data_IF_694246301602
#
_entry.id   IF_694246301602
#
_cell.length_a   1.000
_cell.length_b   1.000
_cell.length_c   1.000
_cell.angle_alpha   90.00
_cell.angle_beta   90.00
_cell.angle_gamma   90.00
#
_symmetry.space_group_name_H-M   'P 1'
#
loop_
_entity.id
_entity.type
_entity.pdbx_description
1 polymer ?
#
# COMPACT_ATOMS: atom_id res chain seq x y z
N UNK A 1 13.95 -5.48 -30.84
CA UNK A 1 13.62 -4.38 -29.97
C UNK A 1 14.00 -3.96 -29.16
N UNK A 2 14.01 -2.34 -29.09
CA UNK A 2 13.96 -2.43 -27.67
C UNK A 2 13.75 -2.37 -26.65
N UNK A 3 13.95 -3.11 -25.60
CA UNK A 3 13.21 -3.53 -24.32
C UNK A 3 13.16 -2.34 -23.72
N UNK A 4 11.96 -1.61 -23.39
CA UNK A 4 11.17 -0.72 -22.43
C UNK A 4 10.97 -1.51 -20.94
N UNK A 5 11.84 -0.72 -19.92
CA UNK A 5 11.21 -1.50 -18.35
C UNK A 5 10.94 -0.50 -18.13
N UNK A 6 9.91 -0.61 -16.70
CA UNK A 6 9.73 0.31 -15.97
C UNK A 6 10.76 1.15 -15.27
N UNK A 7 12.12 0.62 -14.73
CA UNK A 7 12.92 1.52 -14.20
C UNK A 7 13.37 1.91 -15.06
N UNK A 8 13.47 2.26 -17.03
CA UNK A 8 13.70 3.12 -17.31
C UNK A 8 13.06 4.71 -17.49
N UNK A 9 11.80 4.26 -16.69
CA UNK A 9 11.00 5.85 -16.62
C UNK A 9 11.17 6.36 -15.41
N UNK A 10 11.90 5.78 -14.29
CA UNK A 10 12.78 5.88 -12.67
C UNK A 10 11.54 5.45 -12.03
N UNK A 11 11.10 4.28 -12.35
CA UNK A 11 9.91 3.16 -10.97
C UNK A 11 10.70 1.86 -11.32
N UNK A 12 11.60 1.81 -10.63
CA UNK A 12 12.09 0.39 -10.03
C UNK A 12 11.49 -0.48 -8.89
N UNK A 13 10.50 -0.93 -9.68
CA UNK A 13 9.35 -1.81 -8.54
C UNK A 13 10.34 -3.40 -7.59
N UNK A 14 11.58 -3.40 -8.56
CA UNK A 14 12.50 -4.34 -7.58
C UNK A 14 13.15 -3.26 -5.86
N UNK A 15 13.30 -2.08 -6.10
CA UNK A 15 13.51 -1.47 -4.77
C UNK A 15 12.52 -1.12 -4.05
N UNK A 16 11.05 -1.05 -4.49
CA UNK A 16 9.69 -1.10 -3.74
C UNK A 16 9.22 -2.44 -3.01
N UNK A 17 9.05 -3.96 -4.09
CA UNK A 17 8.92 -5.12 -4.01
C UNK A 17 9.51 -5.33 -2.64
N UNK A 18 10.58 -5.19 -2.18
CA UNK A 18 11.05 -5.71 -0.48
C UNK A 18 9.91 -5.51 0.69
N UNK A 19 9.95 -4.15 0.97
CA UNK A 19 8.98 -3.90 1.90
C UNK A 19 7.78 -4.45 1.94
N UNK A 20 7.01 -4.59 0.43
CA UNK A 20 6.20 -4.99 0.64
C UNK A 20 5.39 -6.24 1.28
N UNK A 21 6.88 -7.55 0.31
CA UNK A 21 6.74 -8.46 1.02
C UNK A 21 6.91 -8.91 2.42
N UNK A 22 8.26 -7.50 2.94
CA UNK A 22 8.35 -8.11 4.49
C UNK A 22 6.90 -7.38 5.44
N UNK A 23 5.93 -6.71 4.68
CA UNK A 23 4.77 -6.16 5.11
C UNK A 23 3.68 -7.31 5.14
N UNK A 24 3.60 -7.78 3.97
CA UNK A 24 2.75 -9.24 3.89
C UNK A 24 2.92 -10.29 4.58
N UNK A 25 3.98 -10.58 4.71
CA UNK A 25 4.77 -11.64 5.47
C UNK A 25 4.50 -10.92 7.64
N UNK A 26 4.57 -9.80 7.65
CA UNK A 26 4.11 -9.77 8.63
C UNK A 26 2.53 -9.38 9.33
N UNK A 27 1.98 -9.04 8.25
CA UNK A 27 0.32 -9.05 8.69
C UNK A 27 -0.22 -10.53 8.12
N UNK A 28 0.85 -11.58 7.32
CA UNK A 28 0.14 -12.89 7.63
C UNK A 28 0.31 -13.37 9.42
N UNK A 29 1.26 -12.96 9.90
CA UNK A 29 0.96 -13.05 11.28
C UNK A 29 -0.12 -12.93 12.21
N UNK A 30 -0.62 -11.69 11.85
CA UNK A 30 -1.82 -11.57 12.46
C UNK A 30 -3.05 -12.43 12.03
N UNK A 31 -3.64 -13.14 11.20
CA UNK A 31 -4.48 -13.78 10.54
C UNK A 31 -4.67 -14.67 11.87
N UNK A 32 -4.36 -15.09 12.83
CA UNK A 32 -5.30 -15.76 13.83
C UNK A 32 -6.07 -14.79 14.67
N UNK A 33 -5.85 -13.07 14.24
CA UNK A 33 -6.89 -12.77 15.55
C UNK A 33 -8.38 -12.35 14.60
N UNK A 34 -8.23 -12.90 13.26
CA UNK A 34 -9.53 -13.09 12.44
C UNK A 34 -10.38 -14.42 12.29
N UNK A 35 -9.34 -15.42 12.52
CA UNK A 35 -10.25 -16.35 13.40
C UNK A 35 -10.59 -16.58 14.46
N UNK A 36 -10.02 -15.85 15.77
CA UNK A 36 -10.87 -15.96 17.31
C UNK A 36 -12.13 -14.67 16.85
N UNK A 37 -12.13 -14.15 15.86
CA UNK A 37 -13.43 -13.46 15.74
C UNK A 37 -14.47 -14.28 14.95
N UNK A 38 -14.05 -15.27 14.42
CA UNK A 38 -14.88 -16.37 13.73
C UNK A 38 -15.21 -16.11 12.06
N UNK A 39 -14.18 -14.94 11.66
CA UNK A 39 -14.07 -14.66 10.51
C UNK A 39 -12.90 -15.53 9.61
N UNK A 40 -13.16 -15.94 8.33
CA UNK A 40 -12.19 -16.60 7.55
C UNK A 40 -11.68 -15.41 6.57
N UNK A 41 -10.12 -15.49 6.32
CA UNK A 41 -9.47 -14.75 4.98
C UNK A 41 -9.82 -15.46 3.83
N UNK A 42 -9.78 -14.88 2.77
CA UNK A 42 -9.50 -15.34 1.29
C UNK A 42 -8.03 -14.92 1.14
N UNK A 43 -7.00 -16.34 1.51
CA UNK A 43 -5.78 -15.73 1.16
C UNK A 43 -5.20 -15.40 0.13
N UNK A 44 -6.01 -15.80 -1.37
CA UNK A 44 -5.28 -15.65 -2.36
C UNK A 44 -5.36 -14.39 -2.64
N UNK A 45 -6.13 -13.65 -2.22
CA UNK A 45 -5.98 -11.84 -1.83
C UNK A 45 -4.50 -11.40 -1.32
N UNK A 46 -3.76 -11.75 -0.68
CA UNK A 46 -2.69 -11.37 -0.13
C UNK A 46 -2.06 -11.12 -1.01
N UNK A 47 -1.82 -9.70 -1.22
CA UNK A 47 -0.69 -9.56 -2.38
C UNK A 47 -1.33 -8.36 -3.51
N UNK A 48 -2.68 -8.91 -3.67
CA UNK A 48 -3.74 -8.09 -4.59
C UNK A 48 -4.19 -6.39 -4.39
N UNK A 49 -4.81 -6.37 -5.07
CA UNK A 49 -5.21 -4.82 -4.74
C UNK A 49 -6.18 -4.46 -3.74
N UNK A 50 -6.82 -5.36 -2.97
CA UNK A 50 -7.32 -5.45 -1.80
C UNK A 50 -7.07 -6.90 -0.72
N UNK A 51 -7.23 -6.71 0.21
CA UNK A 51 -7.12 -8.41 0.81
C UNK A 51 -8.61 -7.88 1.67
N UNK A 52 -9.13 -9.43 1.31
CA UNK A 52 -10.73 -9.79 1.52
C UNK A 52 -10.92 -10.85 2.78
N UNK A 53 -11.86 -10.99 3.33
CA UNK A 53 -12.57 -11.74 4.37
C UNK A 53 -13.87 -12.27 4.15
N UNK A 54 -14.02 -12.91 4.93
CA UNK A 54 -15.43 -13.36 5.20
C UNK A 54 -16.23 -13.19 6.33
N UNK A 55 -17.31 -12.56 6.66
CA UNK A 55 -17.78 -12.77 7.77
C UNK A 55 -19.28 -13.21 7.96
N UNK A 56 -19.52 -14.26 8.15
CA UNK A 56 -20.98 -14.76 7.97
C UNK A 56 -21.05 -14.61 6.13
N UNK A 57 -22.37 -13.76 6.07
CA UNK A 57 -22.82 -14.10 5.04
C UNK A 57 -22.00 -12.86 3.83
N UNK A 58 -21.10 -12.06 4.31
CA UNK A 58 -20.98 -10.92 3.56
C UNK A 58 -19.24 -11.52 3.39
N UNK A 59 -19.08 -10.28 2.41
CA UNK A 59 -17.14 -10.35 2.12
C UNK A 59 -17.18 -9.21 2.77
N UNK A 60 -15.82 -8.65 3.09
CA UNK A 60 -14.90 -7.73 3.31
C UNK A 60 -13.85 -7.20 2.85
N UNK A 61 -13.16 -6.46 2.42
CA UNK A 61 -12.49 -5.97 1.55
C UNK A 61 -11.38 -4.29 2.19
N UNK A 62 -9.92 -4.50 2.47
CA UNK A 62 -9.42 -3.66 3.05
C UNK A 62 -8.17 -3.26 2.03
N UNK A 63 -8.03 -1.96 1.79
CA UNK A 63 -7.46 -1.67 0.47
C UNK A 63 -6.24 -0.80 1.45
N UNK A 64 -5.11 -0.56 1.14
CA UNK A 64 -4.26 0.19 2.03
C UNK A 64 -3.42 0.67 0.89
N UNK A 65 -3.02 2.36 0.82
CA UNK A 65 -2.27 2.71 -0.25
C UNK A 65 -1.68 4.01 0.57
N UNK A 66 -0.65 3.75 -0.19
CA UNK A 66 0.54 5.14 0.60
C UNK A 66 0.52 6.37 -0.28
N UNK A 67 1.72 7.31 -0.03
CA UNK A 67 1.44 9.22 -0.69
C UNK A 67 2.52 8.49 -1.44
N UNK A 68 3.39 7.73 -1.69
CA UNK A 68 4.41 7.60 -2.27
C UNK A 68 5.47 8.20 -2.15
N UNK A 69 6.47 8.98 -3.37
CA UNK A 69 7.22 9.88 -3.44
C UNK A 69 6.80 11.11 -3.38
N UNK A 70 5.71 11.42 -3.74
CA UNK A 70 5.06 12.60 -3.10
C UNK A 70 5.47 13.57 -1.85
N UNK A 71 5.97 12.60 -0.56
CA UNK A 71 6.17 13.18 0.74
C UNK A 71 7.59 14.19 0.07
N UNK A 72 8.72 13.18 -0.71
CA UNK A 72 9.59 14.30 -0.66
C UNK A 72 9.38 15.87 -1.62
N UNK A 73 8.39 15.89 -2.61
CA UNK A 73 8.03 17.66 -2.91
C UNK A 73 7.10 17.70 -1.50
N UNK A 74 6.61 17.51 -1.07
CA UNK A 74 6.10 18.07 0.29
C UNK A 74 7.35 18.71 1.29
N UNK A 75 8.40 17.59 1.54
CA UNK A 75 9.26 18.24 2.32
C UNK A 75 10.09 19.82 1.47
N UNK A 76 10.94 18.95 0.01
CA UNK A 76 11.21 20.00 -0.58
C UNK A 76 10.42 21.77 -0.02
N UNK A 77 9.17 21.62 -0.67
CA UNK A 77 8.15 22.79 -0.42
C UNK A 77 8.18 23.54 0.29
N UNK A 78 8.42 22.65 1.66
CA UNK A 78 8.43 23.44 3.06
C UNK A 78 9.59 24.11 3.34
N UNK A 79 10.69 23.62 2.73
CA UNK A 79 11.89 24.42 2.86
C UNK A 79 11.90 25.88 2.17
N UNK A 80 11.34 25.93 1.32
CA UNK A 80 11.22 27.06 -0.25
C UNK A 80 9.76 28.02 0.46
N UNK A 81 9.14 27.11 0.81
CA UNK A 81 7.43 28.11 1.10
C UNK A 81 7.50 28.62 2.99
N UNK A 82 8.27 27.59 3.50
CA UNK A 82 8.18 27.68 4.62
C UNK A 82 6.93 27.31 5.44
N UNK A 83 6.45 26.73 4.71
CA UNK A 83 4.93 25.73 4.63
C UNK A 83 4.76 24.43 4.63
N UNK A 84 4.04 23.54 5.30
CA UNK A 84 3.71 21.93 5.15
C UNK A 84 2.39 22.05 3.90
N UNK A 85 2.50 20.59 3.42
CA UNK A 85 1.48 20.40 2.53
C UNK A 85 1.36 19.18 2.53
N UNK A 86 1.60 17.99 4.00
CA UNK A 86 1.04 16.95 3.85
C UNK A 86 -0.59 16.67 4.15
N UNK A 87 -1.34 17.28 4.50
CA UNK A 87 -2.40 17.71 4.49
C UNK A 87 -3.28 17.71 2.87
N UNK A 88 -2.48 18.03 2.00
CA UNK A 88 -3.01 18.50 0.75
C UNK A 88 -3.02 17.50 0.20
N UNK A 89 -1.65 16.65 0.39
CA UNK A 89 -1.06 15.26 -0.35
C UNK A 89 -1.65 13.88 -0.08
N UNK A 90 -1.96 14.36 1.35
CA UNK A 90 -2.57 13.28 2.16
C UNK A 90 -3.89 13.03 1.84
N UNK A 91 -4.84 13.49 1.42
CA UNK A 91 -5.80 13.60 0.66
C UNK A 91 -5.82 13.39 -0.92
N UNK A 92 -6.00 12.06 -1.22
CA UNK A 92 -6.38 11.87 -2.29
C UNK A 92 -7.81 12.36 -2.81
N UNK A 93 -7.84 13.51 -3.09
CA UNK A 93 -9.01 14.13 -3.98
C UNK A 93 -8.35 13.63 -5.41
N UNK A 94 -9.51 13.26 -6.14
CA UNK A 94 -9.74 12.33 -7.60
C UNK A 94 -9.66 13.45 -8.33
#
# INVERSE_FOLDING_TARGET
MKKITYAKVGDNYYTKDPIKKLAQVAAQKTAQNLAKSGFSEIGDSRGESAFVWRQGDVLMAAVVEGLGTKNLVADEMRKVSHQTFYDVIGQKNE
#
